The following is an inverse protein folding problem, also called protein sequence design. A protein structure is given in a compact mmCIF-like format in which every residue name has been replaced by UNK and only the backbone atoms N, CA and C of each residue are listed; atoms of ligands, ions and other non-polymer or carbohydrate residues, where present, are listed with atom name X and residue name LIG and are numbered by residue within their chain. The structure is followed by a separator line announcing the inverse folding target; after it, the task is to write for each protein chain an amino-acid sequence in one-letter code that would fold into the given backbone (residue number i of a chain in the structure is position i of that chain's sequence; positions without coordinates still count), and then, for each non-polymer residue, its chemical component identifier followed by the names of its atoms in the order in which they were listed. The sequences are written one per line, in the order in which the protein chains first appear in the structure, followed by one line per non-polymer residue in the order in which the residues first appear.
data_IF_618920851035
#
_entry.id   IF_618920851035
#
_cell.length_a   1.000
_cell.length_b   1.000
_cell.length_c   1.000
_cell.angle_alpha   90.00
_cell.angle_beta   90.00
_cell.angle_gamma   90.00
#
_symmetry.space_group_name_H-M   'P 1'
#
loop_
_entity.id
_entity.type
_entity.pdbx_description
1 polymer ?
#
# COMPACT_ATOMS: atom_id res chain seq x y z
N UNK A 1 68.43 -55.31 -36.62
CA UNK A 1 69.39 -54.30 -36.36
C UNK A 1 68.80 -52.85 -36.37
N UNK A 2 68.08 -51.97 -35.96
CA UNK A 2 67.20 -50.97 -36.37
C UNK A 2 65.69 -51.56 -37.32
N UNK A 3 64.64 -50.58 -37.55
CA UNK A 3 64.08 -49.51 -37.22
C UNK A 3 63.03 -49.40 -36.57
N UNK A 4 62.44 -48.44 -35.61
CA UNK A 4 61.10 -48.50 -35.05
C UNK A 4 60.27 -47.50 -36.19
N UNK A 5 58.93 -47.76 -36.13
CA UNK A 5 57.65 -47.51 -36.62
C UNK A 5 56.43 -47.98 -35.58
N UNK A 6 55.52 -47.11 -35.04
CA UNK A 6 54.15 -47.00 -33.88
C UNK A 6 52.92 -46.99 -34.71
N UNK A 7 52.06 -47.77 -34.54
CA UNK A 7 50.73 -47.35 -35.20
C UNK A 7 49.45 -47.13 -33.97
N UNK A 8 49.26 -45.80 -35.16
CA UNK A 8 47.78 -45.01 -35.39
C UNK A 8 46.71 -45.23 -33.97
N UNK A 9 46.53 -44.52 -33.12
CA UNK A 9 45.13 -44.06 -33.42
C UNK A 9 44.08 -45.14 -33.08
N UNK A 10 43.37 -44.48 -31.61
CA UNK A 10 42.29 -45.03 -31.38
C UNK A 10 41.85 -44.07 -30.52
N UNK A 11 40.62 -43.09 -30.48
CA UNK A 11 39.89 -42.19 -30.55
C UNK A 11 38.95 -42.53 -29.04
N UNK A 12 39.45 -42.24 -28.12
CA UNK A 12 37.97 -42.18 -26.50
C UNK A 12 37.76 -40.90 -26.71
N UNK A 13 36.00 -41.35 -27.55
CA UNK A 13 34.98 -40.34 -27.83
C UNK A 13 34.49 -39.95 -26.48
N UNK A 14 34.23 -38.78 -26.15
CA UNK A 14 33.63 -38.10 -24.81
C UNK A 14 32.00 -38.87 -24.50
N UNK A 15 32.14 -39.05 -23.22
CA UNK A 15 31.07 -39.36 -22.76
C UNK A 15 30.69 -38.82 -21.06
N UNK A 16 31.37 -37.35 -20.95
CA UNK A 16 30.95 -37.02 -19.66
C UNK A 16 29.50 -36.71 -19.58
N UNK A 17 29.05 -37.56 -18.99
CA UNK A 17 27.38 -37.64 -19.07
C UNK A 17 27.04 -35.97 -18.24
N UNK A 18 25.76 -35.63 -19.26
CA UNK A 18 25.34 -34.79 -18.64
C UNK A 18 24.98 -34.14 -17.45
N UNK A 19 25.92 -33.14 -16.96
CA UNK A 19 25.91 -32.39 -15.25
C UNK A 19 24.15 -31.50 -15.95
N UNK A 20 23.32 -32.09 -15.03
CA UNK A 20 21.87 -30.98 -15.53
C UNK A 20 22.10 -29.62 -14.98
N UNK A 21 22.17 -28.59 -15.65
CA UNK A 21 22.60 -27.54 -15.37
C UNK A 21 21.42 -27.22 -14.35
N UNK A 22 22.26 -26.81 -12.74
CA UNK A 22 21.65 -26.66 -11.50
C UNK A 22 20.33 -25.68 -11.87
N UNK A 23 18.92 -25.97 -11.57
CA UNK A 23 18.39 -24.84 -11.71
C UNK A 23 18.43 -23.53 -10.95
N UNK A 24 18.02 -22.48 -11.15
CA UNK A 24 18.21 -21.06 -10.27
C UNK A 24 18.02 -21.68 -8.74
N UNK A 25 19.47 -21.41 -8.04
CA UNK A 25 18.96 -21.71 -6.42
C UNK A 25 18.76 -20.40 -5.93
N UNK A 26 17.19 -19.84 -6.50
CA UNK A 26 16.53 -18.78 -5.70
C UNK A 26 15.41 -18.35 -6.10
N UNK A 27 14.37 -17.44 -5.91
CA UNK A 27 13.48 -16.80 -6.78
C UNK A 27 14.09 -15.97 -8.03
N UNK A 28 13.00 -16.08 -8.61
CA UNK A 28 13.71 -15.47 -9.94
C UNK A 28 13.57 -14.15 -9.78
N UNK A 29 14.90 -13.32 -10.04
CA UNK A 29 15.11 -11.90 -9.96
C UNK A 29 13.83 -10.98 -10.47
N UNK A 30 14.02 -10.02 -9.45
CA UNK A 30 12.86 -9.04 -9.70
C UNK A 30 12.99 -8.16 -10.51
N UNK A 31 12.14 -7.71 -11.77
CA UNK A 31 11.64 -6.71 -12.61
C UNK A 31 12.44 -5.70 -12.07
N UNK A 32 13.95 -5.57 -13.52
CA UNK A 32 14.97 -4.24 -13.27
C UNK A 32 14.25 -2.62 -12.42
N UNK A 33 13.09 -2.93 -13.27
CA UNK A 33 12.25 -1.01 -13.03
C UNK A 33 11.97 -1.51 -11.42
N UNK A 34 11.29 -2.27 -10.63
CA UNK A 34 11.00 -2.82 -9.49
C UNK A 34 12.01 -2.51 -8.10
N UNK A 35 13.26 -3.43 -9.02
CA UNK A 35 14.14 -3.57 -7.73
C UNK A 35 14.81 -1.87 -7.78
N UNK A 36 15.00 -1.49 -9.20
CA UNK A 36 15.48 0.06 -8.67
C UNK A 36 14.43 1.05 -8.35
N UNK A 37 13.33 0.81 -8.30
CA UNK A 37 12.06 1.32 -7.18
C UNK A 37 12.41 1.42 -6.06
N UNK A 38 12.30 0.30 -5.57
CA UNK A 38 12.45 -0.33 -3.97
C UNK A 38 14.22 0.49 -3.34
N UNK A 39 15.21 0.57 -4.46
CA UNK A 39 16.07 1.36 -4.28
C UNK A 39 16.37 2.84 -3.67
N UNK A 40 15.21 3.22 -4.82
CA UNK A 40 15.18 4.94 -4.35
C UNK A 40 13.96 5.47 -3.20
N UNK A 41 13.28 4.29 -3.33
CA UNK A 41 11.80 4.50 -1.79
C UNK A 41 12.69 4.36 -0.71
N UNK A 42 14.05 3.96 -0.58
CA UNK A 42 15.01 3.60 0.67
C UNK A 42 16.00 4.53 0.59
N UNK A 43 16.23 5.60 -0.48
CA UNK A 43 17.56 6.39 -0.73
C UNK A 43 17.08 7.42 -0.19
N UNK A 44 18.07 8.22 1.28
CA UNK A 44 17.59 9.13 2.17
C UNK A 44 18.16 10.48 1.37
N UNK A 45 19.03 10.12 0.46
CA UNK A 45 19.45 11.31 -0.57
C UNK A 45 18.64 11.88 -1.37
N UNK A 46 17.43 11.11 -1.92
CA UNK A 46 16.08 12.29 -2.21
C UNK A 46 15.73 12.77 -1.22
N UNK A 47 16.19 13.11 0.59
CA UNK A 47 15.69 14.07 0.94
C UNK A 47 16.80 15.54 1.03
N UNK A 48 16.15 16.59 1.12
CA UNK A 48 17.38 17.55 0.88
C UNK A 48 18.63 17.49 2.12
N UNK A 49 18.04 16.87 3.57
CA UNK A 49 19.23 16.80 4.78
C UNK A 49 19.46 15.43 4.82
N UNK A 50 19.26 14.40 3.82
CA UNK A 50 19.63 12.92 3.74
C UNK A 50 19.09 12.38 4.80
N UNK A 51 18.08 12.54 6.01
CA UNK A 51 17.74 11.67 6.70
C UNK A 51 16.30 11.16 6.71
N UNK A 52 15.91 11.43 5.86
CA UNK A 52 14.33 10.33 5.07
C UNK A 52 14.16 10.02 3.90
N UNK A 53 14.00 8.86 3.98
CA UNK A 53 13.08 8.54 2.31
C UNK A 53 11.51 8.41 2.78
N UNK A 54 11.51 7.64 1.85
CA UNK A 54 9.66 7.27 1.73
C UNK A 54 9.59 6.31 2.62
N UNK A 55 10.48 4.89 2.92
CA UNK A 55 10.37 4.03 3.95
C UNK A 55 10.16 4.13 5.44
N UNK A 56 11.00 5.91 6.05
CA UNK A 56 10.49 6.33 7.30
C UNK A 56 9.35 6.81 7.47
N UNK A 57 8.52 6.93 6.79
CA UNK A 57 6.86 6.81 6.64
C UNK A 57 6.63 5.83 6.14
N UNK A 58 7.05 5.18 5.41
CA UNK A 58 6.46 4.01 5.11
C UNK A 58 6.97 2.47 4.57
N UNK A 59 7.08 2.07 5.91
CA UNK A 59 8.17 1.01 6.43
C UNK A 59 8.05 -0.21 5.53
N UNK A 60 8.65 -0.45 4.46
CA UNK A 60 8.68 -1.36 3.49
C UNK A 60 7.46 -1.15 2.77
N UNK A 61 6.39 -0.44 2.75
CA UNK A 61 5.20 0.26 2.01
C UNK A 61 4.11 0.04 3.33
N UNK A 62 4.10 -0.65 4.27
CA UNK A 62 3.63 -0.34 5.77
C UNK A 62 3.34 1.31 5.65
N UNK A 63 2.95 1.34 6.85
CA UNK A 63 2.47 2.66 7.43
C UNK A 63 3.08 2.71 9.11
N UNK A 64 3.94 3.92 9.58
CA UNK A 64 4.28 4.03 11.22
C UNK A 64 3.43 4.25 11.74
N UNK A 65 1.93 4.83 10.98
CA UNK A 65 0.49 5.17 11.84
C UNK A 65 0.80 6.19 12.82
N UNK A 66 1.99 7.44 12.35
CA UNK A 66 1.94 8.72 12.75
C UNK A 66 0.97 9.61 12.12
N UNK A 67 0.95 10.56 12.93
CA UNK A 67 0.48 12.20 12.37
C UNK A 67 1.52 12.54 11.84
N UNK A 68 1.87 12.99 10.77
CA UNK A 68 2.73 14.03 10.27
C UNK A 68 2.11 15.50 9.66
N UNK A 69 2.62 16.36 9.81
CA UNK A 69 2.47 17.26 8.89
C UNK A 69 3.47 17.37 7.41
N UNK A 70 3.51 16.87 6.51
CA UNK A 70 3.54 16.61 5.44
C UNK A 70 3.78 17.34 4.43
N UNK A 71 3.07 18.72 4.69
CA UNK A 71 2.33 19.67 4.10
C UNK A 71 2.26 19.21 2.95
N UNK A 72 1.26 18.04 2.18
CA UNK A 72 1.22 17.40 1.38
C UNK A 72 -0.40 18.00 0.50
N UNK A 73 -0.91 18.90 1.30
CA UNK A 73 -1.95 19.27 0.59
C UNK A 73 -1.76 21.24 1.15
N UNK A 74 -0.85 21.16 1.20
CA UNK A 74 -0.43 23.08 0.79
C UNK A 74 -0.91 23.84 2.14
N UNK A 75 -0.96 22.73 3.46
CA UNK A 75 -1.21 23.29 4.47
C UNK A 75 -0.23 23.15 5.52
N UNK A 76 -0.28 24.16 6.40
CA UNK A 76 0.88 23.58 7.68
C UNK A 76 -0.65 23.39 9.22
N UNK A 77 -0.26 22.66 9.94
CA UNK A 77 -0.96 22.35 11.20
C UNK A 77 -1.92 21.53 10.80
N UNK A 78 -2.12 20.92 9.72
CA UNK A 78 -3.07 19.80 9.57
C UNK A 78 -2.42 18.36 9.14
N UNK A 79 -1.91 18.15 10.69
CA UNK A 79 -0.91 16.76 10.42
C UNK A 79 -2.09 15.67 9.90
N UNK A 80 -1.58 15.05 9.42
CA UNK A 80 -2.44 13.51 8.59
C UNK A 80 -1.86 12.38 9.10
N UNK A 81 -2.44 11.26 9.05
CA UNK A 81 -1.93 10.15 9.31
C UNK A 81 -1.25 9.54 7.97
N UNK A 82 0.00 8.85 8.08
CA UNK A 82 0.11 8.32 6.91
C UNK A 82 0.19 6.96 6.15
N UNK A 83 -1.22 6.95 5.25
CA UNK A 83 -1.57 5.78 4.91
C UNK A 83 -0.21 4.79 4.50
N UNK A 84 -0.50 3.47 4.60
CA UNK A 84 -0.27 1.94 3.94
C UNK A 84 0.14 2.14 2.32
N UNK A 85 1.15 1.78 1.50
CA UNK A 85 1.18 1.66 0.29
C UNK A 85 0.84 0.37 -0.26
N UNK A 86 0.17 -0.61 0.46
CA UNK A 86 -0.25 -2.43 -0.17
C UNK A 86 -1.27 -2.07 -0.61
N UNK A 87 -1.13 -2.00 -2.10
CA UNK A 87 -2.04 -2.16 -3.10
C UNK A 87 -2.62 -0.80 -3.63
N UNK A 88 -1.71 0.54 -3.03
CA UNK A 88 -1.67 1.73 -3.85
C UNK A 88 -1.82 1.64 -5.29
N UNK A 89 -1.46 0.86 -5.86
CA UNK A 89 -1.64 1.05 -7.62
C UNK A 89 -2.88 0.89 -8.28
N UNK A 90 -3.85 0.23 -7.39
CA UNK A 90 -5.04 0.85 -7.28
C UNK A 90 -6.53 1.15 -6.76
N UNK A 91 -5.84 2.33 -6.15
CA UNK A 91 -6.77 3.39 -5.28
C UNK A 91 -6.77 4.75 -5.31
N UNK A 92 -6.40 5.16 -6.96
CA UNK A 92 -6.42 6.55 -6.91
C UNK A 92 -8.11 7.00 -7.10
N UNK A 93 -7.65 8.52 -6.60
CA UNK A 93 -7.19 9.54 -6.38
C UNK A 93 -6.17 9.26 -5.74
N UNK A 94 -4.89 9.65 -5.29
CA UNK A 94 -4.07 9.84 -4.30
C UNK A 94 -4.29 11.42 -3.62
N UNK A 95 -3.84 11.30 -2.49
CA UNK A 95 -3.51 12.23 -1.50
C UNK A 95 -5.16 12.40 -0.24
N UNK A 96 -5.15 12.49 1.03
CA UNK A 96 -6.28 12.47 1.84
C UNK A 96 -7.52 12.98 1.50
N UNK A 97 -7.57 13.99 0.54
CA UNK A 97 -8.26 15.10 0.15
C UNK A 97 -8.76 14.60 -1.75
N UNK A 98 -7.76 13.57 -2.05
CA UNK A 98 -8.28 13.08 -3.27
C UNK A 98 -7.51 13.83 -4.77
N UNK A 99 -6.85 15.05 -4.58
CA UNK A 99 -5.99 16.09 -5.11
C UNK A 99 -5.25 15.60 -6.32
N UNK A 100 -4.11 14.60 -5.88
CA UNK A 100 -3.66 13.81 -6.89
C UNK A 100 -3.90 13.13 -7.77
N UNK A 101 -4.01 13.21 -9.38
CA UNK A 101 -5.04 12.31 -10.35
C UNK A 101 -3.69 10.86 -10.62
N UNK A 102 -2.92 11.24 -10.36
CA UNK A 102 -1.64 9.90 -10.97
C UNK A 102 -0.44 10.15 -9.44
N UNK A 103 -0.29 8.33 -9.64
CA UNK A 103 0.79 8.27 -8.65
C UNK A 103 2.20 8.69 -8.57
N UNK A 104 2.45 9.40 -9.85
CA UNK A 104 3.52 10.34 -10.40
C UNK A 104 3.87 11.43 -9.75
N UNK A 105 2.62 12.09 -9.77
CA UNK A 105 2.48 13.30 -8.87
C UNK A 105 2.70 13.72 -7.55
N UNK A 106 1.53 12.23 -7.10
CA UNK A 106 1.67 12.58 -5.60
C UNK A 106 3.35 11.90 -5.33
N UNK A 107 4.37 11.47 -6.08
CA UNK A 107 5.79 10.81 -5.56
C UNK A 107 6.22 11.72 -5.47
N UNK A 108 6.22 13.26 -7.09
CA UNK A 108 7.03 14.35 -6.79
C UNK A 108 6.57 15.31 -5.86
N UNK A 109 5.09 15.68 -5.45
CA UNK A 109 4.65 16.11 -4.40
C UNK A 109 4.98 16.06 -3.23
N UNK A 110 5.31 14.38 -2.98
CA UNK A 110 5.69 14.11 -1.15
C UNK A 110 7.48 14.51 -1.93
N UNK A 111 8.71 14.18 -2.53
CA UNK A 111 9.86 14.76 -2.36
C UNK A 111 9.61 16.35 -2.91
N UNK A 112 8.70 16.95 -2.94
CA UNK A 112 9.29 18.36 -2.89
C UNK A 112 8.67 19.10 -2.08
N UNK A 113 7.43 18.79 -1.23
CA UNK A 113 7.33 19.43 -0.60
C UNK A 113 7.74 18.48 1.24
N UNK A 114 7.60 17.26 0.86
CA UNK A 114 7.43 16.79 2.50
C UNK A 114 9.11 16.00 2.88
N UNK A 115 9.76 15.77 1.95
CA UNK A 115 11.11 15.74 1.70
C UNK A 115 11.96 16.45 1.64
N UNK A 116 11.46 17.74 0.52
CA UNK A 116 12.24 19.24 0.55
C UNK A 116 13.37 18.91 -0.56
N UNK A 117 13.46 17.50 -1.53
CA UNK A 117 14.30 17.21 -1.96
C UNK A 117 14.04 18.18 -3.58
N UNK A 118 14.73 17.89 -4.28
CA UNK A 118 15.27 17.92 -5.41
C UNK A 118 14.24 16.97 -6.33
N UNK A 119 13.71 18.09 -7.67
CA UNK A 119 12.93 17.03 -8.60
C UNK A 119 13.54 16.06 -9.30
N UNK A 120 12.29 15.31 -9.55
CA UNK A 120 12.93 14.24 -9.60
C UNK A 120 13.10 13.87 -11.27
N UNK A 121 13.91 12.74 -11.74
CA UNK A 121 13.93 13.27 -13.09
C UNK A 121 12.59 11.87 -13.28
N UNK A 122 11.94 11.52 -14.65
CA UNK A 122 10.75 11.01 -14.91
C UNK A 122 11.37 9.36 -14.76
N UNK A 123 12.15 8.87 -15.15
CA UNK A 123 12.79 7.12 -15.24
C UNK A 123 12.99 7.10 -13.87
N UNK A 124 13.54 8.13 -12.51
CA UNK A 124 13.01 8.16 -11.06
C UNK A 124 11.55 7.86 -10.82
N UNK A 125 11.00 8.45 -11.14
CA UNK A 125 9.14 8.58 -10.84
C UNK A 125 8.36 7.08 -11.41
N UNK A 126 9.29 6.82 -12.78
CA UNK A 126 8.42 5.68 -13.14
C UNK A 126 9.27 4.16 -12.50
N UNK A 127 10.19 4.15 -11.96
CA UNK A 127 10.81 3.06 -11.13
C UNK A 127 9.97 2.64 -9.56
N UNK A 128 10.29 4.11 -9.28
CA UNK A 128 8.99 4.48 -7.75
C UNK A 128 7.92 3.60 -8.17
N UNK A 129 7.44 4.51 -8.99
CA UNK A 129 5.41 4.12 -9.53
C UNK A 129 5.88 2.28 -9.78
N UNK A 130 6.64 2.00 -10.39
CA UNK A 130 6.56 0.57 -10.39
C UNK A 130 6.75 -0.54 -9.34
N UNK A 131 7.39 -0.14 -8.60
CA UNK A 131 7.79 -0.49 -6.85
C UNK A 131 6.27 -0.48 -6.52
N UNK A 132 5.81 1.07 -6.56
CA UNK A 132 4.76 1.22 -5.70
C UNK A 132 3.36 0.02 -6.20
N UNK A 133 3.76 -0.30 -7.69
CA UNK A 133 2.23 -0.69 -8.23
C UNK A 133 2.89 -2.49 -8.21
N UNK A 134 3.83 -2.55 -7.64
CA UNK A 134 4.13 -4.29 -7.45
C UNK A 134 3.97 -4.68 -6.10
N UNK A 135 3.61 -3.72 -4.96
CA UNK A 135 2.96 -4.23 -3.45
C UNK A 135 1.65 -4.68 -3.51
N UNK A 136 1.17 -5.36 -3.33
CA UNK A 136 -0.24 -6.17 -3.21
C UNK A 136 -0.33 -5.71 -2.36
N UNK A 137 -1.73 -5.68 -2.23
CA UNK A 137 -3.28 -5.40 -1.19
C UNK A 137 -2.88 -6.26 -0.05
N UNK A 138 -3.10 -5.40 1.34
CA UNK A 138 -2.27 -6.01 2.43
C UNK A 138 -3.61 -7.34 2.72
N UNK A 139 -3.00 -8.61 2.61
CA UNK A 139 -3.88 -9.80 3.07
C UNK A 139 -4.86 -9.70 4.30
N UNK A 140 -6.08 -9.96 4.16
CA UNK A 140 -6.68 -9.96 4.92
C UNK A 140 -6.65 -10.59 6.27
N UNK A 141 -6.96 -10.05 7.57
CA UNK A 141 -6.74 -10.94 8.54
C UNK A 141 -7.58 -11.99 8.53
N UNK A 142 -6.29 -12.88 9.14
CA UNK A 142 -7.07 -14.34 8.76
C UNK A 142 -8.68 -14.50 9.96
N UNK A 143 -9.90 -14.74 9.45
CA UNK A 143 -11.20 -14.68 9.87
C UNK A 143 -10.85 -16.24 10.63
N UNK A 144 -10.46 -15.76 12.25
CA UNK A 144 -10.28 -16.54 13.25
C UNK A 144 -11.82 -16.37 14.28
N UNK A 145 -12.81 -15.42 13.31
CA UNK A 145 -13.82 -15.40 13.89
C UNK A 145 -15.35 -16.31 13.70
N UNK A 146 -16.70 -15.93 14.15
CA UNK A 146 -17.95 -16.57 13.60
C UNK A 146 -18.38 -15.98 11.84
N UNK A 147 -17.99 -17.03 11.57
CA UNK A 147 -18.42 -16.82 10.30
C UNK A 147 -20.02 -16.48 10.02
N UNK A 148 -20.76 -16.83 10.72
CA UNK A 148 -22.01 -15.70 10.64
C UNK A 148 -22.46 -14.50 10.70
N UNK A 149 -21.20 -14.01 11.99
CA UNK A 149 -20.82 -12.82 11.65
C UNK A 149 -20.59 -11.95 11.14
N UNK A 150 -19.42 -12.61 10.33
CA UNK A 150 -19.08 -11.91 9.45
C UNK A 150 -19.85 -12.24 7.77
N UNK A 151 -21.07 -12.71 7.64
CA UNK A 151 -22.43 -12.95 6.87
C UNK A 151 -23.32 -12.01 7.05
N UNK A 152 -23.99 -12.12 8.74
CA UNK A 152 -25.00 -10.61 8.97
C UNK A 152 -23.88 -9.49 8.71
N UNK A 153 -22.72 -9.33 8.76
CA UNK A 153 -21.74 -7.77 8.27
C UNK A 153 -21.64 -7.68 7.55
N UNK A 154 -21.42 -8.67 6.44
CA UNK A 154 -21.49 -8.13 5.07
C UNK A 154 -23.13 -7.39 4.56
N UNK A 155 -24.22 -8.21 4.98
CA UNK A 155 -25.26 -7.64 4.92
C UNK A 155 -25.68 -6.38 5.51
N UNK A 156 -25.19 -6.21 6.26
CA UNK A 156 -25.21 -5.14 7.13
C UNK A 156 -24.57 -3.58 6.40
N UNK A 157 -23.20 -4.31 5.99
CA UNK A 157 -22.70 -3.01 5.14
C UNK A 157 -23.06 -2.76 3.55
N UNK A 158 -23.82 -3.41 3.09
CA UNK A 158 -24.65 -3.26 1.78
C UNK A 158 -26.18 -2.60 2.68
N UNK A 159 -26.59 -3.34 3.08
CA UNK A 159 -27.71 -2.58 3.85
C UNK A 159 -27.60 -0.85 4.16
N UNK A 160 -26.63 -0.45 5.11
CA UNK A 160 -26.43 0.95 5.39
C UNK A 160 -25.82 1.80 4.29
N UNK A 161 -25.53 0.82 2.74
CA UNK A 161 -24.99 1.75 1.83
C UNK A 161 -23.80 1.93 1.58
N UNK A 162 -22.49 1.55 2.13
CA UNK A 162 -21.40 1.43 2.54
C UNK A 162 -20.29 1.51 1.67
N UNK A 163 -20.83 0.90 0.82
CA UNK A 163 -20.50 0.58 -1.12
C UNK A 163 -20.56 1.88 -1.71
N UNK A 164 -21.21 2.42 -1.18
CA UNK A 164 -21.40 4.22 -2.07
C UNK A 164 -19.74 4.80 -2.19
N UNK A 165 -19.52 4.40 -1.18
CA UNK A 165 -17.95 4.99 -0.86
C UNK A 165 -16.72 3.84 -1.10
N UNK A 166 -17.36 3.10 -0.36
CA UNK A 166 -15.78 2.12 -0.30
C UNK A 166 -16.38 0.81 -1.06
N UNK A 167 -16.70 1.25 -2.56
CA UNK A 167 -16.93 -0.10 -3.40
C UNK A 167 -16.11 -1.02 -3.52
N UNK A 168 -16.44 -2.44 -3.53
CA UNK A 168 -15.86 -3.99 -3.96
C UNK A 168 -14.63 -3.74 -5.55
N UNK A 169 -13.86 -4.33 -5.53
CA UNK A 169 -13.08 -4.96 -4.80
C UNK A 169 -11.81 -4.48 -3.60
N UNK A 170 -11.68 -3.39 -4.52
CA UNK A 170 -10.67 -1.94 -3.47
C UNK A 170 -10.95 -1.88 -2.23
N UNK A 171 -12.41 -1.46 -2.01
CA UNK A 171 -13.42 -1.23 -1.35
C UNK A 171 -13.47 0.58 -0.67
N UNK A 172 -13.06 0.97 -2.02
CA UNK A 172 -12.63 2.75 -2.23
C UNK A 172 -13.21 2.78 -3.91
N UNK A 173 -13.66 3.97 -4.03
CA UNK A 173 -14.04 4.96 -4.88
C UNK A 173 -13.23 5.91 -5.32
N UNK A 174 -13.54 6.60 -6.47
CA UNK A 174 -12.19 7.37 -6.85
C UNK A 174 -13.07 8.55 -6.86
N UNK A 175 -13.15 9.10 -5.53
CA UNK A 175 -14.08 10.37 -5.24
C UNK A 175 -13.82 11.33 -3.88
N UNK A 176 -13.99 11.99 -3.70
CA UNK A 176 -14.01 12.78 -2.37
C UNK A 176 -15.25 12.82 -2.21
N UNK A 177 -15.68 12.57 -0.95
CA UNK A 177 -16.53 13.04 0.19
C UNK A 177 -16.92 13.78 1.38
N UNK A 178 -18.03 13.94 1.63
CA UNK A 178 -18.47 15.22 2.73
C UNK A 178 -18.69 14.06 3.66
N UNK A 179 -18.25 13.85 4.78
CA UNK A 179 -18.77 12.81 5.37
C UNK A 179 -18.80 13.14 7.20
N UNK A 180 -18.94 14.21 7.43
CA UNK A 180 -19.07 15.07 8.36
C UNK A 180 -17.67 15.07 9.09
N UNK A 181 -16.58 14.79 8.42
CA UNK A 181 -15.40 15.10 8.86
C UNK A 181 -14.83 16.34 8.67
N UNK A 182 -14.05 17.28 9.26
CA UNK A 182 -13.56 18.50 9.02
C UNK A 182 -11.68 18.31 9.86
N UNK A 183 -11.11 18.81 9.26
CA UNK A 183 -9.65 18.95 9.61
C UNK A 183 -9.36 20.50 10.37
N UNK A 184 -8.11 20.86 10.68
CA UNK A 184 -7.73 21.85 11.19
C UNK A 184 -8.08 23.37 10.62
N UNK A 185 -8.19 23.41 9.57
CA UNK A 185 -8.33 24.06 8.39
C UNK A 185 -10.39 24.19 7.88
N UNK A 186 -10.84 23.29 8.29
CA UNK A 186 -12.38 23.35 8.10
C UNK A 186 -12.13 22.78 6.21
N UNK A 187 -11.72 21.41 5.79
CA UNK A 187 -11.41 20.91 4.86
C UNK A 187 -12.32 19.61 5.24
N UNK A 188 -13.45 19.66 4.42
CA UNK A 188 -14.48 18.61 4.62
C UNK A 188 -14.66 17.22 3.77
N UNK A 189 -13.77 17.51 2.62
CA UNK A 189 -14.25 16.81 1.82
C UNK A 189 -12.82 15.55 1.62
N UNK A 190 -12.93 14.34 1.51
CA UNK A 190 -11.97 13.12 2.00
C UNK A 190 -12.05 12.77 0.57
N UNK A 191 -11.26 12.03 0.29
CA UNK A 191 -10.85 10.55 -0.61
C UNK A 191 -10.89 9.08 -0.01
N UNK A 192 -12.32 9.03 0.33
CA UNK A 192 -12.43 7.41 1.37
C UNK A 192 -11.33 6.04 0.80
N UNK A 193 -10.15 6.05 2.05
CA UNK A 193 -9.20 5.26 2.07
C UNK A 193 -9.75 3.48 1.90
N UNK A 194 -9.11 2.70 1.17
CA UNK A 194 -9.48 1.55 0.83
C UNK A 194 -9.85 0.63 1.95
N UNK A 195 -10.58 -0.30 2.36
CA UNK A 195 -10.62 -1.05 3.47
C UNK A 195 -10.34 -2.33 3.11
N UNK A 196 -9.75 -2.51 2.60
CA UNK A 196 -8.55 -3.70 2.58
C UNK A 196 -7.22 -3.93 3.64
N UNK A 197 -7.60 -4.88 4.24
CA UNK A 197 -6.50 -4.93 5.57
C UNK A 197 -6.74 -4.30 6.63
N UNK A 198 -8.43 -2.83 6.59
CA UNK A 198 -8.57 -2.26 7.41
C UNK A 198 -8.29 -2.68 9.13
N UNK A 199 -9.06 -3.87 9.42
CA UNK A 199 -8.68 -4.54 10.77
C UNK A 199 -7.36 -4.23 11.19
N UNK A 200 -5.70 -4.49 10.05
CA UNK A 200 -4.83 -4.25 10.95
C UNK A 200 -4.45 -2.78 11.51
N UNK A 201 -5.04 -1.68 11.48
CA UNK A 201 -4.90 -0.50 11.83
C UNK A 201 -5.52 -0.03 13.20
N UNK A 202 -5.09 0.54 13.85
CA UNK A 202 -4.55 1.17 15.13
C UNK A 202 -5.63 2.02 15.55
N UNK A 203 -5.44 3.26 14.32
CA UNK A 203 -6.28 4.71 14.69
C UNK A 203 -6.84 5.27 13.61
N UNK A 204 -8.24 5.22 12.91
CA UNK A 204 -8.87 5.32 12.07
C UNK A 204 -8.80 7.45 11.73
N UNK A 205 -9.77 7.62 10.38
CA UNK A 205 -9.48 8.97 9.92
C UNK A 205 -8.37 9.67 9.77
N UNK A 206 -8.14 10.78 8.76
CA UNK A 206 -7.58 11.26 8.36
C UNK A 206 -6.56 12.07 9.62
N UNK A 207 -6.97 11.97 10.53
CA UNK A 207 -6.01 12.68 11.96
C UNK A 207 -5.94 11.85 12.66
N UNK A 208 -6.58 9.83 12.80
CA UNK A 208 -6.18 9.08 13.76
C UNK A 208 -7.25 9.45 14.98
N UNK A 209 -8.17 10.61 14.74
CA UNK A 209 -8.74 10.65 16.47
C UNK A 209 -9.88 9.19 16.88
N UNK A 210 -9.68 8.40 15.92
CA UNK A 210 -10.77 7.19 16.57
C UNK A 210 -9.40 6.03 16.51
N UNK A 211 -9.51 5.59 17.49
CA UNK A 211 -9.36 3.78 18.20
C UNK A 211 -9.51 2.58 18.18
N UNK A 212 -10.68 2.75 17.30
CA UNK A 212 -11.31 1.45 17.01
C UNK A 212 -12.12 1.92 16.16
N UNK A 213 -12.17 0.11 15.06
CA UNK A 213 -13.69 0.25 14.31
C UNK A 213 -14.96 0.70 14.72
N UNK A 214 -15.13 0.35 16.41
CA UNK A 214 -16.46 0.29 16.84
C UNK A 214 -16.49 2.10 17.32
N UNK A 215 -15.75 2.55 17.36
CA UNK A 215 -15.26 4.25 17.52
C UNK A 215 -15.63 4.88 16.52
N UNK A 216 -15.76 4.96 15.57
CA UNK A 216 -15.77 5.05 13.94
C UNK A 216 -17.09 5.11 13.80
N UNK A 217 -18.15 4.60 14.50
CA UNK A 217 -19.50 4.32 14.34
C UNK A 217 -19.96 4.63 15.14
N UNK A 218 -19.88 4.41 16.46
CA UNK A 218 -20.47 3.98 17.80
C UNK A 218 -20.37 5.92 18.07
N UNK A 219 -18.90 6.17 18.12
CA UNK A 219 -18.74 7.73 18.25
C UNK A 219 -19.18 8.86 17.34
N UNK A 220 -18.69 8.34 16.17
CA UNK A 220 -17.67 9.60 15.36
C UNK A 220 -19.28 9.00 14.05
N UNK A 221 -19.98 7.99 14.16
CA UNK A 221 -21.26 8.10 13.33
C UNK A 221 -20.88 8.20 11.97
N UNK A 222 -19.83 7.56 11.64
CA UNK A 222 -19.18 7.57 10.00
C UNK A 222 -19.86 6.93 9.10
N UNK A 223 -20.96 6.86 8.19
CA UNK A 223 -21.39 8.41 8.29
C UNK A 223 -23.23 8.64 8.39
N UNK A 224 -23.35 7.79 8.82
CA UNK A 224 -24.83 6.98 9.54
C UNK A 224 -25.50 8.50 9.96
N UNK A 225 -26.50 8.83 9.85
CA UNK A 225 -27.72 9.62 10.35
C UNK A 225 -28.22 9.58 12.07
N UNK A 226 -28.37 8.27 11.61
CA UNK A 226 -28.76 7.27 13.16
C UNK A 226 -27.83 6.06 13.45
N UNK A 227 -27.85 6.32 15.15
CA UNK A 227 -26.99 5.13 15.24
C UNK A 227 -27.35 3.62 15.52
N UNK A 228 -26.54 2.61 14.73
CA UNK A 228 -26.86 1.31 14.70
C UNK A 228 -26.80 0.56 16.00
N UNK A 229 -27.79 -0.55 15.81
CA UNK A 229 -28.10 -1.76 16.54
C UNK A 229 -26.20 -2.25 17.31
N UNK A 230 -26.17 -2.27 18.55
CA UNK A 230 -25.21 -3.08 19.19
C UNK A 230 -24.66 -4.18 18.63
N UNK A 231 -25.63 -5.18 18.41
CA UNK A 231 -25.59 -6.52 17.41
C UNK A 231 -24.83 -5.87 15.88
N UNK A 232 -25.45 -5.20 15.00
CA UNK A 232 -24.87 -4.54 13.57
C UNK A 232 -23.83 -4.16 14.08
N UNK A 233 -23.47 -3.41 14.53
CA UNK A 233 -21.88 -2.69 15.21
C UNK A 233 -20.68 -4.29 15.03
N UNK A 234 -21.32 -5.20 15.78
CA UNK A 234 -20.59 -6.52 16.71
C UNK A 234 -19.91 -6.74 14.97
N UNK A 235 -21.05 -7.11 14.17
CA UNK A 235 -21.43 -7.78 13.09
C UNK A 235 -20.36 -7.31 11.69
N UNK A 236 -21.02 -6.13 11.75
CA UNK A 236 -19.89 -5.20 10.79
C UNK A 236 -18.86 -4.98 11.11
N UNK A 237 -18.46 -4.70 12.35
CA UNK A 237 -16.86 -4.87 12.61
C UNK A 237 -15.95 -6.21 12.14
N UNK A 238 -17.00 -7.47 12.50
CA UNK A 238 -16.17 -8.83 12.13
C UNK A 238 -15.53 -8.81 10.37
N UNK A 239 -16.63 -8.17 9.37
CA UNK A 239 -16.70 -8.15 8.54
C UNK A 239 -15.72 -7.69 7.99
N UNK A 240 -15.68 -6.11 8.78
CA UNK A 240 -14.47 -5.40 8.30
C UNK A 240 -13.04 -5.60 8.66
N UNK A 241 -12.82 -6.49 9.67
CA UNK A 241 -11.99 -7.20 10.31
C UNK A 241 -11.38 -8.27 8.91
N UNK A 242 -12.22 -8.83 8.35
CA UNK A 242 -11.70 -9.62 7.13
C UNK A 242 -11.74 -9.05 5.92
N UNK A 243 -11.49 -8.12 5.71
CA UNK A 243 -11.00 -7.32 4.33
C UNK A 243 -9.99 -6.61 4.68
#
# INVERSE_FOLDING_TARGET
MALAEAPGGGRVGDSVSSLGRGGPLGPTPEPDAIRRGRELFHDARLSHDGWMSCHSCHADGHANGRLVDTLGDDSYGTPKRTPSLFGVGETGPWAWDGGMATLGDQIRKSVASTMRGYPLYDDQVEAIEAYLRSLPPPPALESHGDEEAVARGAATFRRLRCARCHEPSAFTTPAAYDVGLEDERGHSTFNPPSLRGVGRRRSFFHDGRAGSLAEVFGRFGHPLDEPMAAGDLADLVAFLRGL
#
